data_IF_851653500685
#
_entry.id   IF_851653500685
#
_cell.length_a   1.000
_cell.length_b   1.000
_cell.length_c   1.000
_cell.angle_alpha   90.00
_cell.angle_beta   90.00
_cell.angle_gamma   90.00
#
_symmetry.space_group_name_H-M   'P 1'
#
loop_
_entity.id
_entity.type
_entity.pdbx_description
1 polymer ?
#
# COMPACT_ATOMS: atom_id res chain seq x y z
N UNK A 1 -9.73 35.68 20.93
CA UNK A 1 -9.42 36.87 21.45
C UNK A 1 -9.23 36.29 22.98
N UNK A 2 -7.92 36.38 23.75
CA UNK A 2 -6.78 36.56 24.77
C UNK A 2 -7.55 35.08 25.61
N UNK A 3 -6.35 34.21 25.67
CA UNK A 3 -5.83 33.23 26.69
C UNK A 3 -5.70 33.98 27.95
N UNK A 4 -5.99 34.20 29.11
CA UNK A 4 -6.18 34.45 30.75
C UNK A 4 -5.20 33.77 31.27
N UNK A 5 -4.15 34.65 31.65
CA UNK A 5 -2.61 34.00 32.55
C UNK A 5 -3.20 33.35 33.52
N UNK A 6 -2.01 32.11 34.31
CA UNK A 6 -1.95 31.77 35.52
C UNK A 6 -1.26 32.02 35.60
N UNK A 7 -0.01 32.79 36.95
CA UNK A 7 1.42 32.28 37.38
C UNK A 7 1.03 33.70 38.95
N UNK A 8 1.15 33.02 39.96
CA UNK A 8 1.64 33.08 41.41
C UNK A 8 1.00 33.61 42.09
N UNK A 9 0.36 33.00 43.89
CA UNK A 9 2.11 32.07 44.27
C UNK A 9 1.68 32.94 45.56
N UNK A 10 1.38 31.79 46.64
CA UNK A 10 2.31 31.54 47.89
C UNK A 10 1.78 32.79 49.08
N UNK A 11 1.36 31.72 50.59
CA UNK A 11 1.68 32.48 51.70
C UNK A 11 1.68 31.27 52.84
N UNK A 12 2.98 30.68 53.58
CA UNK A 12 3.43 30.52 54.69
C UNK A 12 3.59 29.28 54.66
N UNK A 13 4.57 28.92 55.99
CA UNK A 13 5.31 27.30 55.61
C UNK A 13 5.04 26.95 57.28
N UNK A 14 6.09 26.37 57.65
CA UNK A 14 6.93 25.25 57.23
C UNK A 14 6.74 23.84 58.21
N UNK A 15 7.03 22.89 57.57
CA UNK A 15 7.94 21.24 58.66
C UNK A 15 9.08 20.34 58.39
N UNK A 16 9.82 20.78 58.88
CA UNK A 16 11.24 19.40 59.17
C UNK A 16 11.32 18.75 57.86
N UNK A 17 12.18 18.52 57.49
CA UNK A 17 12.97 17.14 56.96
C UNK A 17 14.34 16.88 56.20
N UNK A 18 15.42 17.60 57.14
CA UNK A 18 16.24 17.73 56.25
C UNK A 18 17.47 16.35 56.30
N UNK A 19 17.92 15.62 54.85
CA UNK A 19 18.81 14.74 54.55
C UNK A 19 18.97 15.02 53.08
N UNK A 20 20.72 15.19 52.82
CA UNK A 20 21.66 14.86 52.14
C UNK A 20 21.45 14.62 50.88
N UNK A 21 20.77 15.79 50.03
CA UNK A 21 21.12 15.36 48.52
C UNK A 21 21.01 17.12 48.32
N UNK A 22 21.52 17.91 49.00
CA UNK A 22 21.87 19.42 48.61
C UNK A 22 23.35 19.99 48.61
N UNK A 23 24.21 19.50 47.89
CA UNK A 23 25.37 20.15 48.18
C UNK A 23 26.34 19.64 46.34
N UNK A 24 25.84 19.75 45.65
CA UNK A 24 26.05 19.75 44.11
C UNK A 24 25.40 20.56 43.42
N UNK A 25 24.40 21.66 43.93
CA UNK A 25 23.91 22.77 42.58
C UNK A 25 24.44 24.06 43.10
N UNK A 26 25.36 24.58 43.92
CA UNK A 26 25.65 25.87 44.31
C UNK A 26 26.55 26.33 43.57
N UNK A 27 27.10 25.94 41.75
CA UNK A 27 28.36 26.30 41.28
C UNK A 27 27.58 27.08 39.63
N UNK A 28 26.12 26.19 39.22
CA UNK A 28 26.16 26.25 38.41
C UNK A 28 24.45 27.12 38.07
N UNK A 29 24.04 27.46 38.77
CA UNK A 29 23.14 28.61 38.82
C UNK A 29 23.89 30.14 38.57
N UNK A 30 24.56 30.15 39.05
CA UNK A 30 25.61 31.51 38.94
C UNK A 30 25.99 32.33 37.11
N UNK A 31 26.22 30.93 36.40
CA UNK A 31 26.94 31.38 35.28
C UNK A 31 25.20 31.73 34.50
N UNK A 32 24.13 30.72 34.38
CA UNK A 32 23.08 31.03 33.68
C UNK A 32 22.09 32.03 34.11
N UNK A 33 22.13 32.36 34.98
CA UNK A 33 21.39 33.87 36.01
C UNK A 33 22.27 34.92 35.13
N UNK A 34 23.28 34.60 35.02
CA UNK A 34 24.49 36.03 35.01
C UNK A 34 24.18 36.56 33.37
N UNK A 35 24.61 35.42 32.74
CA UNK A 35 24.05 35.49 30.74
C UNK A 35 22.56 35.62 30.70
N UNK A 36 21.76 35.33 30.91
CA UNK A 36 20.13 35.71 30.89
C UNK A 36 19.53 37.20 30.65
N UNK A 37 20.65 37.91 32.39
CA UNK A 37 20.77 39.10 32.73
C UNK A 37 21.56 40.08 31.77
N UNK A 38 22.42 39.75 31.05
CA UNK A 38 23.75 40.06 30.44
C UNK A 38 22.56 40.19 29.32
N UNK A 39 22.41 38.92 28.54
CA UNK A 39 21.34 38.94 27.17
C UNK A 39 20.58 39.81 27.35
N UNK A 40 19.35 40.15 28.33
CA UNK A 40 18.07 40.88 28.71
C UNK A 40 18.63 42.11 28.24
N UNK A 41 19.73 42.77 29.29
CA UNK A 41 20.51 43.96 29.15
C UNK A 41 21.32 44.61 27.71
N UNK A 42 21.48 43.76 27.09
CA UNK A 42 22.11 44.04 25.88
C UNK A 42 20.81 43.87 24.59
N UNK A 43 19.78 43.36 25.18
CA UNK A 43 18.59 43.58 24.09
C UNK A 43 18.08 44.57 24.24
N UNK A 44 17.68 44.96 25.45
CA UNK A 44 17.20 46.38 25.60
C UNK A 44 17.83 47.88 25.98
N UNK A 45 19.08 47.66 25.97
CA UNK A 45 19.89 48.86 25.81
C UNK A 45 20.03 49.44 24.28
N UNK A 46 19.68 48.84 23.24
CA UNK A 46 19.85 49.55 22.05
C UNK A 46 18.76 48.79 20.94
N UNK A 47 17.50 49.79 20.88
CA UNK A 47 16.71 49.87 20.33
C UNK A 47 16.89 49.89 18.68
N UNK A 48 17.78 48.53 18.24
CA UNK A 48 18.09 48.58 17.00
C UNK A 48 16.95 47.75 15.57
N UNK A 49 16.16 48.67 15.01
CA UNK A 49 15.37 48.17 14.06
C UNK A 49 15.70 46.29 13.86
N UNK A 50 17.07 46.10 13.60
CA UNK A 50 17.90 45.12 13.36
C UNK A 50 17.25 43.91 14.21
N UNK A 51 16.78 44.06 15.83
CA UNK A 51 16.59 43.12 16.26
C UNK A 51 15.06 43.06 16.34
N UNK A 52 14.02 44.03 16.11
CA UNK A 52 12.88 43.09 15.39
C UNK A 52 12.56 42.59 14.13
N UNK A 53 13.25 42.86 13.16
CA UNK A 53 13.61 42.63 12.08
C UNK A 53 13.85 40.90 12.01
N UNK A 54 15.00 40.64 12.89
CA UNK A 54 15.62 39.36 13.23
C UNK A 54 14.66 38.67 13.40
N UNK A 55 13.54 38.94 14.99
CA UNK A 55 12.61 38.50 15.23
C UNK A 55 11.46 37.98 14.50
N UNK A 56 10.77 39.37 13.43
CA UNK A 56 10.23 38.81 12.21
C UNK A 56 10.47 37.75 11.46
N UNK A 57 11.59 37.78 11.22
CA UNK A 57 12.61 36.70 10.11
C UNK A 57 12.48 34.98 10.91
N UNK A 58 12.54 35.20 12.34
CA UNK A 58 12.54 34.10 12.77
C UNK A 58 11.19 33.40 12.96
N UNK A 59 10.27 34.31 12.87
CA UNK A 59 8.73 33.92 13.28
C UNK A 59 7.95 33.81 11.84
N UNK A 60 8.85 34.47 10.99
CA UNK A 60 8.39 34.17 9.28
C UNK A 60 8.50 32.52 8.97
N UNK A 61 10.10 31.95 9.28
CA UNK A 61 10.59 31.09 9.03
C UNK A 61 9.82 30.35 10.13
N UNK A 62 9.62 30.07 10.85
CA UNK A 62 8.51 29.09 12.10
C UNK A 62 7.46 28.76 11.11
N UNK A 63 6.67 29.95 10.71
CA UNK A 63 5.31 30.12 9.62
C UNK A 63 5.53 29.83 8.81
N UNK A 64 6.82 29.67 8.03
CA UNK A 64 6.87 28.86 6.47
C UNK A 64 7.38 27.30 6.97
N UNK A 65 7.85 26.97 7.66
CA UNK A 65 7.86 25.65 8.39
C UNK A 65 6.24 25.23 8.59
N UNK A 66 5.87 25.28 9.29
CA UNK A 66 4.70 25.06 10.07
C UNK A 66 3.33 24.66 8.72
N UNK A 67 3.29 26.05 8.37
CA UNK A 67 3.03 25.80 6.78
C UNK A 67 2.77 25.18 5.82
N UNK A 68 4.54 24.66 5.60
CA UNK A 68 5.08 23.61 4.24
C UNK A 68 4.48 22.24 5.23
N UNK A 69 4.64 22.10 6.85
CA UNK A 69 4.15 20.50 6.97
C UNK A 69 2.95 20.36 7.18
N UNK A 70 2.44 21.71 7.47
CA UNK A 70 0.60 21.53 7.56
C UNK A 70 -0.05 21.41 6.06
N UNK A 71 0.28 21.94 5.03
CA UNK A 71 -0.08 21.91 3.62
C UNK A 71 0.15 20.67 2.47
N UNK A 72 1.30 19.66 3.42
CA UNK A 72 1.45 18.85 2.79
C UNK A 72 0.60 17.31 4.19
N UNK A 73 -0.13 18.20 4.86
CA UNK A 73 -1.03 16.87 5.50
C UNK A 73 -2.27 17.38 5.24
N UNK A 74 -2.96 18.76 5.08
CA UNK A 74 -4.39 19.14 4.77
C UNK A 74 -4.53 18.94 3.96
N UNK A 75 -5.53 17.71 3.76
CA UNK A 75 -6.54 17.66 2.61
C UNK A 75 -7.82 18.37 2.71
N UNK A 76 -7.58 19.93 1.96
CA UNK A 76 -8.61 20.22 0.90
C UNK A 76 -9.52 19.64 0.58
N UNK A 77 -10.65 19.20 0.75
CA UNK A 77 -11.88 18.11 0.76
C UNK A 77 -12.82 19.77 0.08
N UNK A 78 -12.96 19.82 -1.28
CA UNK A 78 -13.65 20.43 -1.62
C UNK A 78 -15.26 20.09 -1.53
N UNK A 79 -15.61 18.64 -1.12
CA UNK A 79 -16.77 18.63 -0.99
C UNK A 79 -17.57 18.34 0.33
N UNK A 80 -16.18 18.74 1.25
CA UNK A 80 -16.65 18.88 2.55
C UNK A 80 -18.03 19.96 2.97
N UNK A 81 -18.94 19.76 3.22
CA UNK A 81 -20.16 20.26 3.90
C UNK A 81 -21.28 20.19 2.71
N UNK A 82 -21.21 19.33 1.28
CA UNK A 82 -22.81 19.05 0.75
C UNK A 82 -23.37 17.90 1.62
N UNK A 83 -24.12 18.71 2.32
CA UNK A 83 -25.26 17.64 2.47
C UNK A 83 -26.17 17.47 1.79
N UNK A 84 -26.43 16.03 1.62
CA UNK A 84 -27.08 15.57 0.13
C UNK A 84 -29.12 16.13 1.66
N UNK A 85 -29.38 16.91 0.55
CA UNK A 85 -30.58 17.31 0.55
C UNK A 85 -31.73 16.84 0.55
N UNK A 86 -32.54 15.75 1.54
CA UNK A 86 -33.65 15.32 1.33
C UNK A 86 -33.72 14.07 0.76
N UNK A 87 -34.31 13.26 1.42
CA UNK A 87 -34.81 12.21 0.92
C UNK A 87 -35.27 10.77 2.20
N UNK A 88 -36.17 10.58 2.85
CA UNK A 88 -36.74 9.75 3.88
C UNK A 88 -35.89 8.28 3.53
N UNK A 89 -35.82 7.74 4.41
CA UNK A 89 -35.32 6.58 4.61
C UNK A 89 -35.37 5.06 3.80
N UNK A 90 -34.99 4.77 3.23
CA UNK A 90 -34.92 3.30 2.39
C UNK A 90 -33.73 2.32 2.80
N UNK A 91 -34.08 1.16 3.06
CA UNK A 91 -33.12 0.39 3.41
C UNK A 91 -32.36 0.13 2.11
N UNK A 92 -30.76 0.81 2.27
CA UNK A 92 -29.94 0.40 1.81
C UNK A 92 -28.27 -0.22 2.45
N UNK A 93 -27.38 -1.24 2.11
CA UNK A 93 -26.29 -1.16 2.71
C UNK A 93 -25.14 0.14 2.23
N UNK A 94 -25.50 0.92 3.58
CA UNK A 94 -24.86 2.37 3.60
C UNK A 94 -23.73 2.20 2.54
N UNK A 95 -23.30 2.96 1.82
CA UNK A 95 -21.93 3.39 0.89
C UNK A 95 -21.73 4.82 1.04
N UNK A 96 -20.81 5.24 1.03
CA UNK A 96 -19.84 6.37 1.01
C UNK A 96 -19.17 7.06 -0.11
N UNK A 97 -19.93 7.54 -1.23
CA UNK A 97 -18.72 7.92 -2.13
C UNK A 97 -17.76 9.10 -1.74
N UNK A 98 -16.78 9.04 -0.86
CA UNK A 98 -15.73 9.66 -0.54
C UNK A 98 -14.62 10.30 -1.63
N UNK A 99 -13.83 10.01 -2.72
CA UNK A 99 -13.47 10.65 -3.81
C UNK A 99 -13.85 10.26 -5.03
N UNK A 100 -13.31 10.75 -5.78
CA UNK A 100 -13.51 10.24 -7.36
C UNK A 100 -12.45 11.24 -8.36
N UNK A 101 -11.87 11.17 -9.30
CA UNK A 101 -10.93 11.32 -9.98
C UNK A 101 -10.54 10.85 -11.20
N UNK A 102 -10.86 11.35 -12.23
CA UNK A 102 -10.52 11.18 -14.07
C UNK A 102 -9.53 11.27 -14.52
N UNK A 103 -8.54 10.12 -15.17
CA UNK A 103 -7.18 10.41 -15.81
C UNK A 103 -7.69 10.99 -16.75
N UNK A 104 -6.94 12.15 -16.83
CA UNK A 104 -6.17 12.63 -17.76
C UNK A 104 -6.15 11.82 -19.34
N UNK A 105 -5.21 11.14 -19.36
CA UNK A 105 -4.44 10.06 -20.12
C UNK A 105 -5.72 9.24 -20.79
N UNK A 106 -6.39 8.53 -20.01
CA UNK A 106 -7.38 7.12 -20.51
C UNK A 106 -8.78 7.63 -20.51
N UNK A 107 -9.40 9.25 -19.69
CA UNK A 107 -10.53 9.58 -19.39
C UNK A 107 -11.67 8.50 -18.66
N UNK A 108 -11.10 7.17 -18.12
CA UNK A 108 -11.48 6.85 -17.48
C UNK A 108 -11.95 7.52 -16.28
N UNK A 109 -12.96 7.41 -15.10
CA UNK A 109 -12.84 7.57 -13.89
C UNK A 109 -12.81 7.16 -12.69
N UNK A 110 -12.32 6.92 -11.84
CA UNK A 110 -12.34 6.34 -10.74
C UNK A 110 -12.91 6.68 -9.55
N UNK A 111 -13.43 6.10 -8.46
CA UNK A 111 -14.51 6.30 -7.22
C UNK A 111 -13.97 5.67 -6.24
N UNK A 112 -13.70 6.10 -4.96
CA UNK A 112 -13.60 5.40 -3.84
C UNK A 112 -14.97 5.71 -3.00
N UNK A 113 -15.13 4.57 -2.48
CA UNK A 113 -15.98 4.09 -1.56
C UNK A 113 -15.80 3.30 -0.25
N UNK A 114 -16.77 3.99 1.04
CA UNK A 114 -16.85 3.10 1.96
C UNK A 114 -17.75 2.73 2.08
N UNK A 115 -17.98 1.49 2.52
CA UNK A 115 -19.32 0.46 3.20
C UNK A 115 -19.02 -0.40 4.24
N UNK A 116 -19.74 -0.68 4.71
CA UNK A 116 -20.12 -1.57 6.27
C UNK A 116 -19.87 -3.04 5.19
N UNK A 117 -19.18 -3.73 5.75
CA UNK A 117 -19.04 -5.41 5.40
C UNK A 117 -20.55 -5.72 5.40
N UNK A 118 -21.06 -6.57 4.36
CA UNK A 118 -22.10 -7.28 4.17
C UNK A 118 -21.94 -8.30 5.80
N UNK A 119 -23.50 -8.45 6.64
CA UNK A 119 -23.13 -9.17 7.51
C UNK A 119 -22.06 -9.03 9.23
N UNK A 120 -21.77 -7.98 9.21
CA UNK A 120 -20.48 -7.20 10.12
C UNK A 120 -21.29 -6.54 10.96
N UNK A 121 -20.34 -5.73 11.65
CA UNK A 121 -20.92 -4.40 12.34
C UNK A 121 -20.81 -3.34 12.21
N UNK A 122 -21.81 -1.94 12.17
CA UNK A 122 -21.37 -1.06 11.91
C UNK A 122 -19.72 -0.02 11.95
N UNK A 123 -18.72 -1.28 12.54
CA UNK A 123 -17.55 -0.93 12.80
C UNK A 123 -16.47 -1.14 11.85
N UNK A 124 -17.25 -2.66 10.88
CA UNK A 124 -16.45 -3.17 10.14
C UNK A 124 -16.29 -2.67 8.46
N UNK A 125 -15.69 -1.41 8.34
CA UNK A 125 -15.98 -0.45 7.10
C UNK A 125 -14.76 -1.15 6.38
N UNK A 126 -15.45 -1.33 4.92
CA UNK A 126 -14.15 -1.62 4.15
C UNK A 126 -13.75 -0.27 2.92
N UNK A 127 -12.68 0.21 2.43
CA UNK A 127 -12.43 0.95 1.54
C UNK A 127 -12.47 0.70 0.31
N UNK A 128 -12.98 0.92 -1.03
CA UNK A 128 -12.86 -0.02 -2.19
C UNK A 128 -12.66 1.37 -3.06
N UNK A 129 -11.60 0.33 -4.55
CA UNK A 129 -11.32 1.38 -5.38
C UNK A 129 -12.34 0.70 -6.88
N UNK A 130 -13.23 1.74 -7.26
CA UNK A 130 -14.14 1.31 -8.42
C UNK A 130 -13.69 2.02 -9.62
N UNK A 131 -13.51 1.68 -11.00
CA UNK A 131 -13.54 1.89 -12.21
C UNK A 131 -14.78 2.45 -12.68
N UNK A 132 -15.11 3.20 -13.16
CA UNK A 132 -16.62 3.99 -13.45
C UNK A 132 -16.73 3.26 -14.98
N UNK A 133 -18.05 2.32 -15.21
CA UNK A 133 -18.08 1.46 -16.34
C UNK A 133 -17.71 -0.11 -16.27
N UNK A 134 -16.77 -0.06 -15.40
CA UNK A 134 -16.83 -2.15 -14.86
C UNK A 134 -17.99 -2.18 -14.54
N UNK A 135 -18.49 -3.58 -13.91
CA UNK A 135 -19.01 -4.42 -13.36
C UNK A 135 -19.62 -4.12 -12.69
N UNK A 136 -20.86 -3.60 -11.99
CA UNK A 136 -21.83 -3.46 -10.66
C UNK A 136 -20.83 -4.17 -9.80
N UNK A 137 -19.96 -4.01 -8.55
CA UNK A 137 -19.50 -4.76 -7.64
C UNK A 137 -18.08 -5.00 -7.57
N UNK A 138 -17.94 -5.26 -8.83
CA UNK A 138 -15.89 -5.20 -8.68
C UNK A 138 -15.26 -4.27 -8.23
N UNK A 139 -14.62 -4.46 -7.15
CA UNK A 139 -13.59 -3.17 -7.02
C UNK A 139 -12.28 -3.84 -7.64
N UNK A 140 -11.39 -2.60 -8.21
CA UNK A 140 -10.13 -2.78 -8.40
C UNK A 140 -9.66 -3.34 -7.15
N UNK A 141 -9.50 -3.00 -6.13
CA UNK A 141 -9.01 -2.95 -4.47
C UNK A 141 -9.96 -2.59 -3.41
N UNK A 142 -9.65 -3.44 -2.18
CA UNK A 142 -10.57 -3.32 -1.38
C UNK A 142 -9.68 -3.29 -0.06
N UNK A 143 -9.54 -2.42 1.27
CA UNK A 143 -8.71 -2.30 2.29
C UNK A 143 -9.99 -2.01 3.72
N UNK A 144 -9.41 -2.45 4.56
CA UNK A 144 -10.06 -2.57 5.82
C UNK A 144 -9.93 -1.15 6.47
N UNK A 145 -10.48 -0.52 7.08
CA UNK A 145 -10.79 0.75 7.71
C UNK A 145 -10.73 0.30 9.61
N UNK A 146 -9.62 0.85 10.56
CA UNK A 146 -10.06 1.03 11.82
C UNK A 146 -10.10 2.25 11.76
N UNK A 147 -11.40 2.32 12.92
CA UNK A 147 -11.58 3.74 13.23
C UNK A 147 -10.87 3.87 14.79
N UNK A 148 -10.91 5.58 14.59
CA UNK A 148 -9.86 6.40 15.62
C UNK A 148 -10.39 5.54 17.56
N UNK A 149 -11.53 5.31 17.58
CA UNK A 149 -12.03 4.93 18.74
C UNK A 149 -12.80 3.46 18.57
N UNK A 150 -12.81 2.73 19.43
CA UNK A 150 -13.56 1.53 19.20
C UNK A 150 -15.34 1.43 18.82
N UNK A 151 -15.60 2.45 19.91
CA UNK A 151 -17.33 3.15 20.01
C UNK A 151 -17.27 3.81 18.48
N UNK A 152 -16.98 4.01 17.51
CA UNK A 152 -16.79 4.73 16.28
C UNK A 152 -17.38 3.50 15.43
N UNK A 153 -18.50 4.36 15.02
CA UNK A 153 -19.36 3.61 13.99
C UNK A 153 -18.94 4.50 12.47
N UNK A 154 -19.61 3.28 11.54
CA UNK A 154 -19.84 3.99 9.74
C UNK A 154 -20.63 5.23 10.07
N UNK A 155 -21.69 5.00 11.15
CA UNK A 155 -23.32 6.09 10.85
C UNK A 155 -22.91 7.44 11.79
N UNK A 156 -21.74 7.01 12.54
CA UNK A 156 -21.00 8.05 13.86
C UNK A 156 -20.04 8.63 13.66
N UNK A 157 -18.99 8.51 12.91
CA UNK A 157 -17.72 8.54 13.00
C UNK A 157 -17.69 8.68 10.99
N UNK A 158 -17.02 10.14 10.85
CA UNK A 158 -16.14 10.87 9.51
C UNK A 158 -15.35 8.96 9.06
N UNK A 159 -15.32 7.98 8.18
CA UNK A 159 -14.34 7.70 7.62
C UNK A 159 -13.94 7.84 6.91
N UNK A 160 -13.24 9.29 6.43
CA UNK A 160 -12.12 9.65 5.81
C UNK A 160 -10.70 9.65 6.82
N UNK A 161 -11.29 9.56 8.22
CA UNK A 161 -10.20 9.79 9.68
C UNK A 161 -9.92 8.37 9.90
N UNK A 162 -10.57 7.85 8.94
CA UNK A 162 -9.96 6.03 9.79
C UNK A 162 -8.99 5.90 9.73
N UNK A 163 -7.98 4.49 9.99
CA UNK A 163 -6.78 4.71 9.55
C UNK A 163 -7.01 3.45 8.78
N UNK A 164 -6.21 2.99 7.19
CA UNK A 164 -5.70 2.30 6.38
C UNK A 164 -5.42 1.28 6.89
N UNK A 165 -5.98 -0.67 6.83
CA UNK A 165 -5.14 -1.50 7.24
C UNK A 165 -4.54 -2.52 6.16
N UNK A 166 -3.60 -2.62 5.82
CA UNK A 166 -2.90 -3.13 4.53
C UNK A 166 -2.23 -4.44 5.26
N UNK A 167 -3.12 -5.03 6.67
CA UNK A 167 -2.53 -6.31 7.10
C UNK A 167 -3.54 -7.52 6.44
N UNK A 168 -4.67 -7.40 5.74
CA UNK A 168 -4.99 -8.66 5.60
C UNK A 168 -5.74 -7.71 4.26
N UNK A 169 -5.85 -8.56 3.30
CA UNK A 169 -6.09 -8.94 1.67
C UNK A 169 -7.46 -8.93 2.03
N UNK A 170 -7.94 -8.33 1.50
CA UNK A 170 -10.35 -8.72 1.56
C UNK A 170 -10.16 -9.65 -0.23
N UNK A 171 -9.78 -9.21 -1.23
CA UNK A 171 -9.92 -10.08 -2.77
C UNK A 171 -8.65 -11.23 -2.89
N UNK A 172 -9.75 -12.02 -2.99
CA UNK A 172 -9.24 -13.45 -3.05
C UNK A 172 -7.89 -14.03 -4.32
N UNK A 173 -8.31 -13.34 -5.15
CA UNK A 173 -6.85 -13.34 -5.81
C UNK A 173 -5.90 -12.69 -5.88
N UNK A 174 -6.35 -11.42 -5.14
CA UNK A 174 -4.85 -10.64 -4.65
C UNK A 174 -4.13 -11.70 -3.56
N UNK A 175 -4.92 -12.46 -2.43
CA UNK A 175 -4.31 -13.15 -1.72
C UNK A 175 -3.42 -13.93 -2.52
N UNK A 176 -3.81 -14.98 -3.55
CA UNK A 176 -3.07 -15.79 -4.34
C UNK A 176 -1.76 -15.18 -4.80
N UNK A 177 -1.65 -13.85 -5.63
CA UNK A 177 -0.90 -12.87 -5.90
C UNK A 177 0.08 -12.99 -4.80
N UNK A 178 -0.47 -12.34 -4.05
CA UNK A 178 0.61 -11.94 -2.28
C UNK A 178 1.39 -13.55 -2.11
N UNK A 179 0.56 -14.70 -2.31
CA UNK A 179 0.97 -16.28 -1.83
C UNK A 179 2.19 -16.90 -2.99
N UNK A 180 1.94 -16.31 -4.29
CA UNK A 180 2.58 -17.15 -5.58
C UNK A 180 4.28 -16.71 -4.99
N UNK A 181 4.56 -15.63 -4.68
CA UNK A 181 6.52 -16.04 -4.22
C UNK A 181 7.26 -16.80 -3.60
N UNK A 182 6.38 -16.85 -2.14
CA UNK A 182 6.48 -18.32 -0.95
C UNK A 182 6.19 -19.45 -1.73
N UNK A 183 4.76 -19.28 -2.61
CA UNK A 183 4.47 -21.06 -3.15
C UNK A 183 5.54 -21.53 -3.83
N UNK A 184 6.12 -20.76 -5.02
CA UNK A 184 6.88 -20.77 -5.87
C UNK A 184 8.16 -21.00 -5.79
N UNK A 185 9.06 -20.36 -4.83
CA UNK A 185 9.97 -20.50 -3.93
C UNK A 185 10.91 -19.61 -4.54
N UNK A 186 10.57 -18.42 -5.09
CA UNK A 186 11.66 -17.33 -5.19
C UNK A 186 12.19 -16.57 -4.04
N UNK A 187 11.34 -16.23 -2.85
CA UNK A 187 10.94 -15.81 -1.64
C UNK A 187 10.80 -16.92 -0.58
N UNK A 188 11.93 -16.71 0.46
CA UNK A 188 11.60 -17.69 1.57
C UNK A 188 10.48 -17.68 2.32
N UNK A 189 9.27 -18.33 2.88
CA UNK A 189 8.27 -18.02 3.67
C UNK A 189 8.51 -17.40 5.12
N UNK A 190 9.44 -18.08 5.89
CA UNK A 190 10.36 -17.33 7.48
C UNK A 190 11.00 -16.18 7.19
N UNK A 191 11.64 -15.64 7.75
CA UNK A 191 12.61 -14.45 7.55
C UNK A 191 13.93 -15.28 7.78
N UNK A 192 14.84 -14.39 6.47
CA UNK A 192 16.06 -15.14 6.79
C UNK A 192 16.73 -14.26 7.94
N UNK A 193 18.02 -14.86 8.06
CA UNK A 193 18.77 -13.92 9.35
C UNK A 193 19.04 -12.28 8.62
N UNK A 194 18.89 -11.30 9.09
CA UNK A 194 19.34 -9.68 8.62
C UNK A 194 20.14 -10.06 8.10
N UNK A 195 21.20 -9.64 7.86
CA UNK A 195 22.77 -9.56 7.27
C UNK A 195 23.15 -10.86 6.22
N UNK A 196 22.30 -11.45 5.72
CA UNK A 196 23.24 -12.06 4.87
C UNK A 196 22.96 -12.35 3.39
N UNK A 197 21.70 -11.83 3.05
CA UNK A 197 20.98 -11.13 1.82
C UNK A 197 21.15 -9.97 1.08
N UNK A 198 21.08 -9.57 -0.07
CA UNK A 198 20.94 -8.64 -0.52
C UNK A 198 18.83 -8.56 -0.87
N UNK A 199 17.98 -7.85 -0.97
CA UNK A 199 16.99 -7.65 -0.75
C UNK A 199 16.39 -8.77 -2.04
N UNK A 200 14.98 -9.18 -1.67
CA UNK A 200 14.42 -9.62 -2.92
C UNK A 200 13.82 -8.70 -4.11
N UNK A 201 14.03 -8.66 -4.90
CA UNK A 201 13.82 -7.74 -6.50
C UNK A 201 12.26 -7.84 -6.59
N UNK A 202 11.31 -7.29 -6.48
CA UNK A 202 9.78 -7.29 -6.92
C UNK A 202 9.50 -5.71 -7.88
N UNK A 203 9.07 -6.45 -8.99
CA UNK A 203 8.15 -5.73 -9.84
C UNK A 203 7.01 -6.17 -9.93
N UNK A 204 6.25 -5.33 -9.70
CA UNK A 204 4.60 -5.21 -9.62
C UNK A 204 4.09 -4.16 -10.52
N UNK A 205 2.94 -4.91 -11.60
CA UNK A 205 2.47 -3.76 -12.69
C UNK A 205 1.24 -4.02 -12.47
N UNK A 206 0.69 -2.82 -11.94
CA UNK A 206 -0.79 -2.73 -11.87
C UNK A 206 -0.87 -2.02 -10.59
N UNK A 207 -1.10 -0.69 -9.60
CA UNK A 207 -0.56 -0.29 -8.47
C UNK A 207 -2.65 -0.73 -7.91
N UNK A 208 -3.72 -0.62 -8.20
CA UNK A 208 -4.66 -0.30 -7.61
C UNK A 208 -5.27 0.65 -6.72
N UNK A 209 -5.48 0.07 -5.48
CA UNK A 209 -5.35 1.10 -4.28
C UNK A 209 -3.92 0.41 -3.57
N UNK A 210 -3.05 -0.24 -3.83
CA UNK A 210 -2.03 -0.80 -3.21
C UNK A 210 -1.95 -2.04 -2.54
N UNK A 211 -3.08 -2.56 -2.13
CA UNK A 211 -2.99 -3.39 -1.04
C UNK A 211 -1.78 -4.67 -1.19
N UNK A 212 -1.79 -4.89 -2.39
CA UNK A 212 -0.75 -6.15 -2.97
C UNK A 212 0.84 -6.01 -2.02
N UNK A 213 1.00 -4.86 -2.46
CA UNK A 213 2.79 -4.57 -2.36
C UNK A 213 2.44 -3.30 -0.91
N UNK A 214 1.66 -3.17 -0.50
CA UNK A 214 2.08 -2.75 1.07
C UNK A 214 2.03 -3.58 1.99
N UNK A 215 1.32 -4.77 1.57
CA UNK A 215 0.90 -5.89 2.64
C UNK A 215 2.22 -6.60 2.60
N UNK A 216 3.13 -6.82 1.09
CA UNK A 216 4.27 -7.71 1.23
C UNK A 216 5.12 -6.73 2.70
N UNK A 217 5.22 -5.24 2.44
CA UNK A 217 5.71 -4.21 3.48
C UNK A 217 5.50 -5.01 4.54
N UNK A 218 4.76 -5.13 5.29
CA UNK A 218 4.44 -5.63 6.14
C UNK A 218 5.00 -6.91 6.67
N UNK A 219 4.47 -8.08 5.85
CA UNK A 219 4.96 -9.52 5.65
C UNK A 219 6.35 -9.93 5.83
N UNK A 220 7.06 -9.20 4.89
CA UNK A 220 8.38 -9.80 4.84
C UNK A 220 9.20 -8.33 4.37
N UNK A 221 10.08 -7.76 5.36
CA UNK A 221 11.21 -7.20 5.31
C UNK A 221 12.28 -6.60 4.48
N UNK A 222 12.61 -8.14 3.71
CA UNK A 222 13.78 -8.16 2.80
C UNK A 222 13.42 -8.12 1.19
N UNK A 223 11.89 -7.24 1.25
CA UNK A 223 11.79 -7.18 0.08
C UNK A 223 12.07 -5.78 -0.89
N UNK A 224 12.42 -5.69 -1.71
CA UNK A 224 12.73 -4.33 -2.61
C UNK A 224 11.78 -4.29 -3.66
N UNK A 225 10.34 -3.56 -4.04
CA UNK A 225 8.98 -3.42 -4.50
C UNK A 225 9.20 -2.26 -5.35
N UNK A 226 9.37 -2.55 -7.01
CA UNK A 226 9.00 -1.63 -7.56
C UNK A 226 7.77 -1.62 -7.98
N UNK A 227 6.81 -0.92 -8.15
CA UNK A 227 5.26 -0.76 -8.30
C UNK A 227 4.97 -0.04 -9.39
N UNK A 228 4.45 -0.63 -10.62
CA UNK A 228 4.27 0.38 -11.59
C UNK A 228 2.70 0.62 -12.01
N UNK A 229 2.70 2.03 -12.28
CA UNK A 229 0.54 2.42 -12.53
C UNK A 229 1.29 3.24 -13.39
N UNK A 230 0.43 3.28 -14.40
CA UNK A 230 0.27 3.97 -15.68
C UNK A 230 -0.45 5.09 -15.47
N UNK A 231 -1.91 5.20 -14.88
CA UNK A 231 -2.26 5.69 -14.41
C UNK A 231 -2.36 7.14 -13.13
N UNK A 232 -1.76 8.09 -13.34
CA UNK A 232 -1.89 9.05 -12.35
C UNK A 232 -2.92 9.42 -11.36
N UNK A 233 -4.21 9.48 -11.80
CA UNK A 233 -5.05 9.40 -11.10
C UNK A 233 -5.41 8.42 -10.04
N UNK A 234 -5.14 6.84 -10.65
CA UNK A 234 -4.83 6.30 -9.53
C UNK A 234 -3.96 5.92 -8.45
N UNK A 235 -2.84 6.64 -9.04
CA UNK A 235 -2.16 6.88 -8.06
C UNK A 235 -2.12 8.00 -7.00
N UNK A 236 -2.39 8.88 -7.33
CA UNK A 236 -3.32 9.93 -6.58
C UNK A 236 -3.91 9.55 -5.25
N UNK A 237 -5.07 8.99 -5.91
CA UNK A 237 -6.20 8.14 -5.35
C UNK A 237 -5.82 7.28 -4.27
N UNK A 238 -4.61 6.60 -4.55
CA UNK A 238 -3.90 5.16 -3.61
C UNK A 238 -3.07 5.90 -2.81
N UNK A 239 -2.31 6.80 -3.03
CA UNK A 239 -1.64 7.75 -1.82
C UNK A 239 -2.81 8.46 -0.91
N UNK A 240 -3.36 9.11 -1.73
CA UNK A 240 -4.59 10.14 -0.70
C UNK A 240 -5.40 9.02 0.15
N UNK A 241 -6.13 8.09 0.25
CA UNK A 241 -6.79 7.44 0.33
C UNK A 241 -7.20 6.05 1.05
N UNK A 242 -5.57 5.42 0.20
CA UNK A 242 -5.42 4.01 0.37
C UNK A 242 -3.95 4.00 1.42
N UNK A 243 -3.54 5.36 1.71
CA UNK A 243 -2.36 5.04 2.91
C UNK A 243 -0.88 4.12 1.93
N UNK A 244 -0.91 4.37 0.67
CA UNK A 244 -0.21 4.03 -0.14
C UNK A 244 1.17 4.97 0.24
N UNK A 245 2.56 4.87 0.68
CA UNK A 245 3.28 5.57 0.65
C UNK A 245 5.18 5.06 0.39
N UNK A 246 5.77 5.27 -0.11
CA UNK A 246 7.13 5.16 -0.05
C UNK A 246 7.43 4.66 1.19
N UNK A 247 8.18 3.82 1.16
CA UNK A 247 9.04 3.15 2.59
C UNK A 247 10.39 2.71 2.27
N UNK A 248 11.08 3.71 3.59
CA UNK A 248 12.32 3.29 3.41
C UNK A 248 12.82 2.40 4.38
N UNK A 249 13.98 1.71 4.20
CA UNK A 249 15.17 0.93 4.86
C UNK A 249 15.75 1.58 6.02
N UNK A 250 15.39 1.07 7.08
CA UNK A 250 15.97 2.00 8.36
C UNK A 250 17.43 1.75 8.29
N UNK A 251 18.10 3.21 8.38
CA UNK A 251 19.65 3.05 7.69
C UNK A 251 20.09 3.20 7.15
N UNK A 252 19.52 2.87 6.19
CA UNK A 252 19.94 3.35 4.38
C UNK A 252 19.48 4.18 3.80
N UNK A 253 20.07 5.13 3.55
CA UNK A 253 19.86 6.73 3.47
C UNK A 253 20.13 6.57 1.81
N UNK A 254 19.90 5.48 0.97
CA UNK A 254 19.43 5.02 -0.50
C UNK A 254 19.02 4.46 -1.09
N UNK A 255 18.03 3.28 -0.22
CA UNK A 255 17.36 2.83 -0.47
C UNK A 255 16.02 2.34 -0.31
N UNK A 256 14.78 2.57 -1.22
CA UNK A 256 12.80 2.36 -0.41
C UNK A 256 12.96 0.36 -0.58
N UNK A 257 12.55 0.44 0.17
CA UNK A 257 11.73 -1.00 0.45
C UNK A 257 10.56 -1.23 -0.64
N UNK A 258 9.89 -0.01 -0.85
CA UNK A 258 8.25 0.00 -1.52
C UNK A 258 8.55 1.57 -2.23
N UNK A 259 8.49 1.60 -3.72
CA UNK A 259 8.43 2.54 -4.50
C UNK A 259 7.32 2.74 -5.58
N UNK A 260 6.37 3.71 -5.93
CA UNK A 260 6.08 3.77 -7.19
C UNK A 260 6.32 4.71 -7.71
N UNK A 261 6.15 4.22 -9.54
CA UNK A 261 6.75 4.92 -10.45
C UNK A 261 5.15 5.02 -11.17
N UNK A 262 5.11 6.39 -11.48
CA UNK A 262 4.10 6.62 -12.95
C UNK A 262 4.91 6.18 -13.94
N UNK A 263 4.40 4.71 -14.55
CA UNK A 263 5.47 4.83 -16.10
C UNK A 263 3.93 3.35 -16.61
N UNK A 264 4.55 3.59 -17.98
CA UNK A 264 3.94 2.27 -18.59
C UNK A 264 4.79 1.06 -18.50
N UNK A 265 4.39 -0.13 -18.14
CA UNK A 265 5.01 -1.18 -17.39
C UNK A 265 5.66 -1.79 -18.91
N UNK A 266 4.94 -1.77 -20.12
CA UNK A 266 5.74 -2.08 -21.54
C UNK A 266 6.76 -1.47 -21.76
N UNK A 267 7.14 -0.40 -21.56
CA UNK A 267 8.28 0.40 -21.91
C UNK A 267 9.07 0.28 -20.31
N UNK A 268 8.61 0.21 -19.35
CA UNK A 268 9.71 0.23 -18.49
C UNK A 268 10.64 -1.11 -18.46
N UNK A 269 9.74 -2.27 -18.64
CA UNK A 269 10.18 -3.72 -18.96
C UNK A 269 11.10 -3.63 -19.95
N UNK A 270 10.91 -2.91 -21.02
CA UNK A 270 12.14 -2.98 -22.57
C UNK A 270 13.30 -2.36 -21.51
N UNK A 271 12.93 -1.23 -21.06
CA UNK A 271 13.95 -0.19 -20.44
C UNK A 271 14.90 -1.02 -19.06
N UNK A 272 14.32 -1.98 -18.72
CA UNK A 272 15.37 -2.98 -17.92
C UNK A 272 15.73 -3.98 -18.30
N UNK A 273 15.19 -4.43 -19.08
CA UNK A 273 16.02 -5.35 -20.09
C UNK A 273 16.97 -4.60 -20.84
N UNK A 274 17.36 -3.87 -21.15
CA UNK A 274 18.20 -2.81 -21.81
C UNK A 274 19.79 -3.22 -20.34
N UNK A 275 19.01 -2.48 -19.23
CA UNK A 275 20.42 -2.62 -18.45
C UNK A 275 20.63 -3.66 -17.95
N UNK A 276 19.87 -4.82 -18.59
CA UNK A 276 20.74 -6.06 -17.54
C UNK A 276 19.97 -6.78 -16.54
N UNK A 277 19.10 -5.65 -15.89
CA UNK A 277 18.58 -5.88 -14.47
C UNK A 277 17.24 -7.39 -14.65
N UNK A 278 17.50 -7.84 -13.37
CA UNK A 278 16.56 -8.62 -13.45
C UNK A 278 15.73 -8.60 -11.85
N UNK A 279 14.69 -9.59 -11.83
CA UNK A 279 13.62 -9.80 -10.84
C UNK A 279 13.80 -11.01 -10.11
N UNK A 280 13.61 -11.01 -9.21
CA UNK A 280 12.84 -12.20 -8.35
C UNK A 280 11.39 -12.65 -8.38
N UNK A 281 10.90 -11.77 -8.82
CA UNK A 281 9.35 -11.63 -8.69
C UNK A 281 8.73 -10.42 -10.11
N UNK A 282 7.90 -11.23 -11.18
CA UNK A 282 7.81 -10.24 -11.78
C UNK A 282 6.10 -10.64 -11.09
N UNK A 283 5.06 -9.37 -10.96
CA UNK A 283 3.55 -9.50 -10.87
C UNK A 283 3.00 -8.79 -12.17
N UNK A 284 2.35 -9.46 -12.73
CA UNK A 284 0.73 -8.54 -13.74
C UNK A 284 0.26 -8.40 -13.17
N UNK A 285 -0.38 -8.06 -13.32
CA UNK A 285 -1.94 -7.49 -12.49
C UNK A 285 -2.08 -5.77 -13.56
N UNK A 286 -1.92 -5.84 -14.60
CA UNK A 286 -2.96 -4.53 -15.11
C UNK A 286 -3.69 -5.04 -16.15
N UNK A 287 -4.78 -4.41 -16.00
CA UNK A 287 -6.00 -4.89 -17.21
C UNK A 287 -6.56 -3.61 -18.32
N UNK A 288 -6.92 -4.30 -18.88
CA UNK A 288 -7.56 -3.17 -19.65
C UNK A 288 -9.16 -3.40 -19.67
N UNK A 289 -9.79 -2.59 -21.13
CA UNK A 289 -11.59 -2.92 -21.20
C UNK A 289 -11.30 -3.83 -22.04
N UNK A 290 -10.83 -4.73 -22.65
CA UNK A 290 -11.12 -6.20 -23.11
C UNK A 290 -12.04 -7.34 -22.37
N UNK A 291 -13.18 -6.98 -23.64
CA UNK A 291 -14.54 -7.87 -23.07
C UNK A 291 -14.29 -9.49 -22.77
N UNK A 292 -13.12 -9.59 -23.17
CA UNK A 292 -12.69 -11.42 -23.46
C UNK A 292 -12.09 -11.73 -22.11
N UNK A 293 -11.06 -10.71 -22.33
CA UNK A 293 -9.77 -11.09 -21.29
C UNK A 293 -9.24 -9.42 -20.37
N UNK A 294 -9.72 -8.96 -19.74
CA UNK A 294 -9.23 -7.80 -19.56
C UNK A 294 -8.33 -7.74 -18.86
N UNK A 295 -7.82 -8.91 -18.11
CA UNK A 295 -6.48 -9.07 -17.57
C UNK A 295 -5.84 -10.65 -17.58
N UNK A 296 -4.07 -10.36 -17.90
CA UNK A 296 -3.40 -9.31 -18.32
C UNK A 296 -4.22 -8.57 -19.97
N UNK A 297 -4.01 -6.93 -19.70
CA UNK A 297 -3.81 -6.40 -20.82
C UNK A 297 -3.28 -6.87 -22.13
N UNK A 298 -3.73 -6.67 -22.94
CA UNK A 298 -3.46 -7.69 -24.44
C UNK A 298 -1.77 -7.50 -24.86
N UNK A 299 -0.44 -6.44 -24.83
CA UNK A 299 -0.04 -5.74 -24.66
C UNK A 299 1.37 -7.05 -24.03
N UNK A 300 0.78 -7.07 -22.78
CA UNK A 300 1.96 -7.87 -21.82
C UNK A 300 1.92 -9.35 -22.60
N UNK A 301 0.61 -10.03 -23.41
CA UNK A 301 0.88 -11.40 -23.63
C UNK A 301 1.98 -11.17 -25.52
N UNK A 302 2.28 -10.38 -26.14
CA UNK A 302 2.91 -10.22 -27.58
C UNK A 302 4.32 -11.29 -27.15
N UNK A 303 4.68 -11.67 -28.31
CA UNK A 303 5.91 -12.57 -28.03
C UNK A 303 7.29 -11.98 -27.64
N UNK A 304 7.10 -10.43 -28.20
CA UNK A 304 8.31 -9.68 -27.63
C UNK A 304 8.52 -9.62 -26.54
N UNK A 305 6.77 -9.37 -25.83
CA UNK A 305 6.92 -9.07 -24.07
C UNK A 305 7.16 -10.07 -23.59
N UNK A 306 6.39 -11.28 -24.47
CA UNK A 306 7.16 -12.42 -23.14
C UNK A 306 8.94 -12.94 -23.12
N UNK A 307 9.21 -12.42 -24.66
CA UNK A 307 10.70 -12.90 -24.44
C UNK A 307 11.43 -11.58 -23.33
N UNK A 308 11.06 -10.65 -23.53
CA UNK A 308 11.58 -9.30 -22.49
C UNK A 308 11.27 -9.72 -20.85
N UNK A 309 10.12 -10.76 -20.28
CA UNK A 309 9.45 -11.19 -19.16
C UNK A 309 10.82 -11.83 -19.13
N UNK A 310 11.09 -13.34 -19.65
CA UNK A 310 12.26 -14.22 -19.73
C UNK A 310 13.36 -13.23 -19.19
N UNK A 311 13.63 -12.58 -19.67
CA UNK A 311 15.22 -11.37 -20.18
C UNK A 311 15.01 -10.74 -18.49
N UNK A 312 14.49 -10.60 -17.96
CA UNK A 312 13.83 -9.60 -17.08
C UNK A 312 13.99 -10.17 -15.39
N UNK A 313 13.68 -11.77 -15.62
CA UNK A 313 12.82 -12.81 -14.84
C UNK A 313 14.73 -13.45 -14.34
N UNK A 314 14.83 -13.70 -13.58
CA UNK A 314 16.28 -14.27 -12.89
C UNK A 314 15.72 -15.46 -12.87
N UNK A 315 16.77 -16.40 -13.01
CA UNK A 315 16.87 -17.94 -13.06
C UNK A 315 16.33 -18.40 -12.32
N UNK A 316 16.09 -18.42 -11.09
CA UNK A 316 15.34 -18.99 -9.68
C UNK A 316 14.00 -18.11 -9.40
N UNK A 317 13.87 -17.19 -9.86
CA UNK A 317 12.29 -16.26 -10.34
C UNK A 317 11.36 -16.49 -10.63
N UNK A 318 10.51 -15.84 -10.61
CA UNK A 318 9.00 -16.23 -11.41
C UNK A 318 8.23 -15.39 -12.13
N UNK A 319 6.88 -14.91 -12.87
CA UNK A 319 6.50 -14.02 -13.49
C UNK A 319 4.93 -14.79 -12.64
N UNK A 320 4.14 -14.21 -12.43
CA UNK A 320 2.78 -14.08 -11.67
C UNK A 320 1.65 -13.09 -12.34
N UNK A 321 0.84 -13.60 -13.10
CA UNK A 321 -0.31 -13.19 -13.86
C UNK A 321 -1.49 -13.16 -13.18
N UNK A 322 -2.29 -12.41 -13.32
CA UNK A 322 -3.36 -12.08 -12.88
C UNK A 322 -4.46 -12.40 -14.28
N UNK A 323 -5.15 -13.83 -14.44
CA UNK A 323 -6.17 -13.91 -15.31
C UNK A 323 -7.14 -13.91 -15.01
N UNK A 324 -8.16 -12.52 -16.04
CA UNK A 324 -9.62 -12.66 -15.73
C UNK A 324 -10.45 -13.13 -17.10
N UNK A 325 -11.15 -14.30 -16.89
CA UNK A 325 -11.43 -14.88 -18.15
C UNK A 325 -12.80 -14.43 -18.34
N UNK A 326 -13.41 -13.75 -19.30
CA UNK A 326 -15.10 -13.51 -19.41
C UNK A 326 -15.59 -14.03 -20.07
N UNK A 327 -15.59 -15.31 -20.60
CA UNK A 327 -15.87 -16.59 -21.42
C UNK A 327 -17.38 -16.59 -20.84
N UNK A 328 -18.61 -16.57 -21.57
CA UNK A 328 -19.86 -17.21 -21.67
C UNK A 328 -19.55 -18.80 -20.69
N UNK A 329 -18.77 -19.86 -20.59
CA UNK A 329 -19.29 -20.35 -19.99
C UNK A 329 -17.88 -20.93 -19.36
N UNK A 330 -17.62 -21.94 -18.46
CA UNK A 330 -16.88 -22.25 -17.47
C UNK A 330 -15.68 -22.96 -18.81
N UNK A 331 -15.76 -23.36 -20.32
CA UNK A 331 -15.17 -24.26 -21.15
C UNK A 331 -14.43 -22.55 -22.04
N UNK A 332 -14.97 -21.93 -22.23
CA UNK A 332 -14.36 -21.05 -22.64
C UNK A 332 -13.28 -20.09 -21.77
N UNK A 333 -13.86 -19.91 -20.96
CA UNK A 333 -12.76 -19.26 -19.78
C UNK A 333 -11.75 -20.31 -19.41
N UNK A 334 -11.99 -21.59 -19.30
CA UNK A 334 -10.87 -22.28 -19.02
C UNK A 334 -10.01 -22.33 -20.47
N UNK A 335 -10.24 -21.93 -21.97
CA UNK A 335 -9.66 -22.33 -23.06
C UNK A 335 -8.98 -20.40 -22.54
N UNK A 336 -9.36 -19.49 -22.43
CA UNK A 336 -8.90 -18.36 -22.70
C UNK A 336 -7.57 -18.33 -21.28
N UNK A 337 -7.92 -18.71 -20.24
CA UNK A 337 -6.85 -19.49 -19.26
C UNK A 337 -5.54 -20.14 -20.10
N UNK A 338 -5.85 -21.07 -20.56
CA UNK A 338 -4.82 -22.11 -21.48
C UNK A 338 -3.84 -21.61 -22.37
N UNK A 339 -4.93 -20.48 -23.09
CA UNK A 339 -3.91 -19.61 -24.17
C UNK A 339 -2.65 -18.64 -23.82
N UNK A 340 -2.84 -18.04 -22.97
CA UNK A 340 -2.26 -17.38 -22.12
C UNK A 340 -0.98 -18.07 -21.41
N UNK A 341 -1.41 -19.44 -20.58
CA UNK A 341 -0.33 -20.51 -20.18
C UNK A 341 0.40 -20.90 -21.60
N UNK A 342 0.23 -21.38 -22.47
CA UNK A 342 0.28 -21.49 -23.87
C UNK A 342 1.58 -20.67 -24.37
N UNK A 343 1.47 -19.33 -24.15
CA UNK A 343 2.61 -18.24 -24.14
C UNK A 343 3.17 -18.35 -23.39
N UNK A 344 3.02 -18.32 -22.31
CA UNK A 344 3.90 -18.02 -21.32
C UNK A 344 4.98 -19.42 -20.93
N UNK A 345 4.47 -20.72 -21.67
CA UNK A 345 5.43 -21.83 -21.57
C UNK A 345 6.42 -21.44 -22.69
N UNK A 346 6.13 -20.58 -23.85
CA UNK A 346 7.31 -20.52 -25.04
C UNK A 346 8.45 -19.77 -24.28
N UNK A 347 8.32 -19.50 -23.24
CA UNK A 347 9.77 -18.63 -22.69
C UNK A 347 10.03 -19.63 -21.22
N UNK A 348 9.00 -19.90 -20.38
CA UNK A 348 8.91 -20.67 -19.27
C UNK A 348 9.38 -21.56 -19.11
N UNK A 349 9.84 -22.53 -18.45
CA UNK A 349 9.66 -24.02 -18.10
C UNK A 349 8.29 -24.95 -17.96
N UNK A 350 8.12 -24.17 -16.63
CA UNK A 350 6.84 -24.93 -15.98
C UNK A 350 5.97 -23.30 -15.45
N UNK A 351 4.41 -23.66 -15.87
CA UNK A 351 3.42 -22.85 -15.16
C UNK A 351 2.67 -23.60 -14.30
N UNK A 352 1.94 -22.72 -12.43
CA UNK A 352 0.99 -23.44 -11.71
C UNK A 352 0.11 -22.26 -11.80
N UNK A 353 -1.15 -23.17 -11.90
CA UNK A 353 -2.66 -22.21 -11.52
C UNK A 353 -3.19 -22.39 -10.44
N UNK A 354 -3.59 -20.35 -9.86
CA UNK A 354 -4.07 -21.05 -8.73
C UNK A 354 -5.99 -20.53 -8.77
N UNK A 355 -6.71 -21.23 -8.70
CA UNK A 355 -7.94 -20.93 -9.17
C UNK A 355 -8.86 -20.51 -7.18
N UNK A 356 -9.28 -19.36 -7.27
CA UNK A 356 -9.90 -18.71 -6.15
C UNK A 356 -11.28 -19.18 -6.58
N UNK A 357 -11.71 -19.44 -5.27
CA UNK A 357 -13.30 -19.62 -4.99
C UNK A 357 -14.09 -18.18 -5.03
N UNK A 358 -14.95 -18.67 -5.83
CA UNK A 358 -15.94 -17.29 -5.77
C UNK A 358 -15.40 -15.97 -6.12
N UNK A 359 -14.40 -16.10 -6.88
CA UNK A 359 -14.34 -15.07 -8.28
C UNK A 359 -13.72 -15.84 -9.76
N UNK A 360 -13.40 -14.97 -10.57
CA UNK A 360 -13.14 -15.37 -11.91
C UNK A 360 -11.82 -15.33 -12.27
N UNK A 361 -10.97 -15.14 -11.38
CA UNK A 361 -9.82 -14.73 -11.62
C UNK A 361 -8.59 -15.96 -11.61
N UNK A 362 -7.83 -16.05 -12.24
CA UNK A 362 -6.65 -17.44 -12.11
C UNK A 362 -5.58 -16.67 -12.48
N UNK A 363 -4.93 -16.94 -10.98
CA UNK A 363 -3.27 -16.72 -10.54
C UNK A 363 -2.49 -17.77 -11.20
N UNK A 364 -2.10 -17.27 -12.46
CA UNK A 364 -0.77 -17.89 -13.27
C UNK A 364 0.93 -17.76 -12.75
N UNK A 365 1.48 -18.61 -12.46
CA UNK A 365 2.37 -18.58 -11.91
C UNK A 365 3.53 -19.51 -12.59
N UNK A 366 4.50 -19.15 -13.47
CA UNK A 366 5.84 -19.33 -14.35
C UNK A 366 7.03 -19.07 -14.34
N UNK A 367 7.80 -20.46 -13.69
CA UNK A 367 9.17 -20.10 -14.05
C UNK A 367 9.77 -20.66 -14.52
N UNK A 368 11.64 -20.56 -14.58
CA UNK A 368 12.14 -21.10 -15.71
C UNK A 368 13.00 -23.05 -14.81
N UNK A 369 12.57 -22.89 -14.02
CA UNK A 369 13.01 -24.39 -13.39
C UNK A 369 12.25 -24.84 -14.02
N UNK A 370 12.62 -26.16 -14.40
CA UNK A 370 11.76 -27.52 -15.10
C UNK A 370 11.01 -28.12 -14.11
N UNK A 371 9.78 -28.18 -13.42
CA UNK A 371 9.30 -28.62 -12.46
C UNK A 371 8.58 -29.73 -12.56
N UNK A 372 8.91 -31.05 -12.10
CA UNK A 372 8.11 -32.56 -12.49
C UNK A 372 6.69 -32.72 -12.99
N UNK A 373 6.40 -33.15 -13.89
CA UNK A 373 4.96 -33.37 -14.44
C UNK A 373 4.46 -34.30 -13.40
N UNK A 374 4.96 -34.53 -12.07
CA UNK A 374 4.69 -35.78 -11.58
C UNK A 374 3.28 -35.79 -10.44
N UNK A 375 2.70 -36.41 -9.60
CA UNK A 375 1.49 -35.54 -8.75
C UNK A 375 2.08 -35.25 -7.24
N UNK A 376 3.62 -35.62 -7.38
CA UNK A 376 4.22 -35.53 -6.16
C UNK A 376 4.36 -33.76 -6.21
N UNK A 377 4.36 -32.96 -7.11
CA UNK A 377 4.67 -31.72 -7.14
C UNK A 377 3.45 -30.88 -7.03
N UNK A 378 2.76 -31.63 -7.57
CA UNK A 378 1.21 -30.66 -7.60
C UNK A 378 0.82 -30.82 -5.56
N UNK A 379 0.97 -31.90 -5.52
CA UNK A 379 0.89 -32.17 -3.87
C UNK A 379 1.56 -31.16 -2.87
N UNK A 380 3.18 -31.12 -3.10
CA UNK A 380 4.07 -30.06 -2.22
C UNK A 380 3.65 -28.86 -2.81
N UNK A 381 3.51 -28.19 -3.77
CA UNK A 381 2.87 -26.87 -4.27
C UNK A 381 1.40 -27.01 -3.25
N UNK A 382 0.61 -27.27 -3.22
CA UNK A 382 -0.44 -27.28 -2.09
C UNK A 382 -0.04 -27.68 -0.63
N UNK A 383 1.00 -27.87 -0.30
CA UNK A 383 1.41 -28.08 0.66
C UNK A 383 2.22 -26.62 1.42
N UNK A 384 3.07 -25.97 0.57
CA UNK A 384 3.25 -25.04 0.14
C UNK A 384 2.80 -23.78 0.09
N UNK A 385 1.54 -24.15 -0.19
CA UNK A 385 0.46 -23.27 -0.59
C UNK A 385 -0.47 -23.00 0.90
N UNK A 386 -0.62 -23.94 1.64
CA UNK A 386 -1.21 -23.92 2.96
C UNK A 386 -0.45 -23.51 3.94
N UNK A 387 1.30 -23.79 3.66
CA UNK A 387 1.96 -23.59 4.78
C UNK A 387 2.18 -21.73 4.66
N UNK A 388 2.24 -21.30 3.43
CA UNK A 388 1.97 -19.66 2.70
C UNK A 388 0.86 -19.27 3.82
N UNK A 389 -0.13 -19.47 3.16
CA UNK A 389 -1.60 -18.83 3.99
C UNK A 389 -1.63 -18.68 5.11
N UNK A 390 -1.20 -19.66 5.85
CA UNK A 390 -1.19 -19.75 7.24
C UNK A 390 -0.55 -18.82 8.02
N UNK A 391 0.66 -18.75 7.16
CA UNK A 391 2.12 -18.28 7.47
C UNK A 391 1.72 -16.32 7.43
N UNK A 392 1.08 -15.93 6.10
CA UNK A 392 0.34 -15.04 5.85
C UNK A 392 -0.49 -14.11 6.46
N UNK A 393 -1.31 -15.26 7.16
CA UNK A 393 -2.77 -15.00 7.43
C UNK A 393 -3.66 -14.61 6.78
N UNK A 394 -4.05 -15.46 5.63
CA UNK A 394 -4.75 -15.22 4.16
C UNK A 394 -5.61 -16.25 3.90
N UNK A 395 -5.91 -17.36 5.31
CA UNK A 395 -6.28 -18.68 5.29
C UNK A 395 -8.18 -18.47 5.01
N UNK A 396 -8.60 -17.29 5.75
CA UNK A 396 -9.93 -16.92 5.38
C UNK A 396 -10.67 -16.14 4.06
N UNK A 397 -9.34 -15.66 3.29
CA UNK A 397 -10.42 -15.43 2.30
C UNK A 397 -9.55 -16.19 1.12
N UNK A 398 -8.64 -17.02 1.02
CA UNK A 398 -9.10 -18.01 -0.23
C UNK A 398 -9.29 -19.72 0.53
N UNK A 399 -10.53 -19.76 0.52
CA UNK A 399 -11.60 -21.20 0.98
C UNK A 399 -11.02 -22.37 0.08
N UNK A 400 -11.26 -22.94 -0.01
CA UNK A 400 -11.38 -24.78 -1.07
C UNK A 400 -10.48 -24.11 -1.99
N UNK A 401 -8.76 -24.28 -1.57
CA UNK A 401 -8.33 -24.21 -3.43
C UNK A 401 -8.24 -25.07 -4.15
N UNK A 402 -8.99 -25.44 -4.90
CA UNK A 402 -9.18 -26.25 -6.42
C UNK A 402 -8.12 -26.23 -7.23
N UNK A 403 -6.63 -26.54 -6.57
CA UNK A 403 -5.25 -26.65 -7.63
C UNK A 403 -5.79 -27.89 -9.27
N UNK A 404 -5.94 -26.74 -9.74
CA UNK A 404 -6.76 -27.52 -11.34
C UNK A 404 -5.79 -28.38 -11.92
N UNK A 405 -6.76 -29.65 -12.21
CA UNK A 405 -6.05 -30.34 -12.87
C UNK A 405 -5.55 -30.39 -14.46
N UNK A 406 -4.55 -30.92 -14.88
CA UNK A 406 -3.19 -31.35 -15.84
C UNK A 406 -4.48 -31.40 -17.27
N UNK A 407 -3.54 -30.63 -18.32
CA UNK A 407 -2.80 -31.37 -18.92
C UNK A 407 -1.89 -30.64 -19.51
#
# INVERSE_FOLDING_TARGET
>A
LLFHSVMVGGLLAPSSGSHAWERRRGEDKGCLATLSDALLRACFRRGSANFFIAMIGVCALVYIMVYMITTNQVIIDESYGRAESGGAAKNTREKHEIARACSASTGLCYRVVDSVMPGFSSSMVRRELFTEGAEEGDSETAVMLIPPKESDTFDSSDTRFWTVSHRRILNAYVSALAAAPFVMGPVPLVEDAPRQRPPYQVLSIGLGGGNLDMFWTIMKRNLNITVLEKDEAVVKLAEEWFGVKEVHREGDATGDERRTIVADGIEYMKTEKKKGFSYDVVVVDACDLDHRRPCPSAPFLTEEMIRVLDSITSPAGIVVFNVLPLGRNQKESQEIVHEVVTKLLTAFNSCSQITVKDEDNVVVSCTKKLTSGSKDYAAFLQTRLRAAMRTLGLDDVIGDVVTGKRR
#
